data_IF_714382851928
#
_entry.id   IF_714382851928
#
_cell.length_a   1.000
_cell.length_b   1.000
_cell.length_c   1.000
_cell.angle_alpha   90.00
_cell.angle_beta   90.00
_cell.angle_gamma   90.00
#
_symmetry.space_group_name_H-M   'P 1'
#
loop_
_entity.id
_entity.type
_entity.pdbx_description
1 polymer ?
#
# COMPACT_ATOMS: atom_id res chain seq x y z
N UNK A 1 -6.10 26.27 -9.54
CA UNK A 1 -5.87 26.57 -8.80
C UNK A 1 -4.62 25.35 -8.50
N UNK A 2 -4.33 23.89 -9.03
CA UNK A 2 -3.18 23.35 -8.49
C UNK A 2 -1.89 23.29 -9.75
N UNK A 3 -2.36 24.08 -11.01
CA UNK A 3 -1.05 24.81 -11.31
C UNK A 3 -0.19 25.57 -10.61
N UNK A 4 -0.91 26.71 -10.21
CA UNK A 4 -0.32 27.76 -9.34
C UNK A 4 0.45 27.08 -7.98
N UNK A 5 0.21 26.00 -7.18
CA UNK A 5 0.93 25.81 -6.25
C UNK A 5 1.85 24.70 -6.71
N UNK A 6 1.78 23.93 -8.04
CA UNK A 6 3.13 23.10 -8.66
C UNK A 6 3.99 23.91 -8.88
N UNK A 7 3.82 25.36 -9.50
CA UNK A 7 4.86 26.14 -9.69
C UNK A 7 5.43 26.79 -8.67
N UNK A 8 5.01 27.05 -7.63
CA UNK A 8 5.23 27.59 -6.59
C UNK A 8 6.30 26.63 -6.03
N UNK A 9 6.11 24.88 -5.90
CA UNK A 9 7.11 23.89 -5.42
C UNK A 9 8.51 24.04 -6.08
N UNK A 10 7.69 23.76 -7.55
CA UNK A 10 9.17 24.10 -8.52
C UNK A 10 9.92 24.96 -8.27
N UNK A 11 10.15 25.90 -8.56
CA UNK A 11 10.57 27.25 -7.81
C UNK A 11 11.40 27.21 -7.08
N UNK A 12 10.67 27.12 -5.57
CA UNK A 12 11.33 26.68 -4.43
C UNK A 12 12.09 25.78 -4.58
N UNK A 13 12.25 24.73 -5.50
CA UNK A 13 13.00 23.46 -5.77
C UNK A 13 14.15 23.89 -6.34
N UNK A 14 14.18 24.28 -7.14
CA UNK A 14 15.28 25.05 -8.24
C UNK A 14 15.86 25.71 -7.48
N UNK A 15 15.41 27.11 -6.60
CA UNK A 15 16.31 27.78 -5.92
C UNK A 15 16.90 27.16 -4.87
N UNK A 16 16.69 25.83 -4.45
CA UNK A 16 17.66 25.01 -3.28
C UNK A 16 18.30 24.50 -3.71
N UNK A 17 18.48 24.08 -5.37
CA UNK A 17 18.96 23.03 -5.79
C UNK A 17 20.60 24.22 -6.77
N UNK A 18 19.94 25.64 -6.96
CA UNK A 18 20.60 26.35 -7.61
C UNK A 18 20.82 26.38 -9.17
N UNK A 19 19.54 25.48 -9.58
CA UNK A 19 19.17 25.25 -11.01
C UNK A 19 18.58 26.66 -11.23
N UNK A 20 17.98 26.98 -12.49
CA UNK A 20 17.00 27.21 -13.49
C UNK A 20 15.90 26.76 -13.00
N UNK A 21 14.65 27.61 -12.78
CA UNK A 21 13.42 27.18 -12.80
C UNK A 21 13.01 26.34 -14.22
N UNK A 22 13.57 27.00 -15.54
CA UNK A 22 13.63 26.24 -16.81
C UNK A 22 14.02 24.45 -16.93
N UNK A 23 15.51 24.38 -16.08
CA UNK A 23 16.31 23.04 -15.80
C UNK A 23 15.22 22.33 -14.79
N UNK A 24 15.15 22.82 -14.02
CA UNK A 24 13.92 21.58 -13.18
C UNK A 24 12.63 21.21 -13.96
N UNK A 25 11.96 22.02 -14.64
CA UNK A 25 10.69 21.47 -15.68
C UNK A 25 11.62 20.30 -16.55
N UNK A 26 12.87 20.67 -16.90
CA UNK A 26 13.15 19.64 -17.73
C UNK A 26 12.99 18.17 -17.34
N UNK A 27 13.53 18.09 -16.22
CA UNK A 27 13.69 16.84 -15.36
C UNK A 27 12.08 16.51 -14.09
N UNK A 28 10.90 17.67 -13.97
CA UNK A 28 9.91 17.31 -13.13
C UNK A 28 9.26 17.62 -14.33
N UNK A 29 7.76 16.79 -14.83
CA UNK A 29 6.63 17.09 -15.34
C UNK A 29 5.63 17.47 -14.35
N UNK A 30 5.95 16.82 -13.06
CA UNK A 30 4.67 16.95 -12.55
C UNK A 30 4.67 16.80 -11.54
N UNK A 31 3.84 17.81 -9.99
CA UNK A 31 3.74 17.62 -8.43
C UNK A 31 3.64 15.97 -8.15
N UNK A 32 4.11 15.25 -8.48
CA UNK A 32 3.34 14.01 -8.56
C UNK A 32 4.38 13.08 -8.46
N UNK A 33 5.13 13.67 -9.48
CA UNK A 33 6.94 12.68 -10.01
C UNK A 33 7.84 13.24 -9.23
N UNK A 34 7.66 14.28 -8.54
CA UNK A 34 8.31 15.11 -6.78
C UNK A 34 8.42 14.49 -6.08
N UNK A 35 6.85 13.99 -5.62
CA UNK A 35 6.25 13.38 -4.30
C UNK A 35 7.09 12.08 -4.48
N UNK A 36 6.65 11.48 -5.77
CA UNK A 36 7.37 9.66 -5.98
C UNK A 36 8.77 10.07 -6.05
N UNK A 37 9.41 10.88 -6.42
CA UNK A 37 11.14 11.06 -6.00
C UNK A 37 11.22 11.09 -4.45
N UNK A 38 10.77 12.29 -3.92
CA UNK A 38 10.95 12.21 -2.72
C UNK A 38 10.72 10.97 -1.35
N UNK A 39 9.67 10.11 -1.73
CA UNK A 39 9.46 9.04 -1.44
C UNK A 39 10.32 7.97 -1.69
N UNK A 40 10.72 7.78 -2.82
CA UNK A 40 11.42 6.98 -3.06
C UNK A 40 13.26 6.97 -2.33
N UNK A 41 13.20 8.06 -2.63
CA UNK A 41 14.05 9.05 -1.34
C UNK A 41 14.51 8.75 -0.06
N UNK A 42 13.06 8.83 0.44
CA UNK A 42 12.96 8.80 1.50
C UNK A 42 12.71 7.34 2.32
N UNK A 43 12.30 6.55 1.82
CA UNK A 43 12.53 4.90 1.72
C UNK A 43 14.04 4.69 1.59
N UNK A 44 14.93 5.40 0.44
CA UNK A 44 16.30 5.00 0.29
C UNK A 44 16.54 3.61 0.28
N UNK A 45 17.69 2.51 0.06
CA UNK A 45 17.82 1.38 -0.22
C UNK A 45 17.37 0.54 0.95
N UNK A 46 16.71 -0.45 0.20
CA UNK A 46 16.17 -1.68 1.36
C UNK A 46 17.55 -2.57 2.26
N UNK A 47 17.44 -3.22 3.25
CA UNK A 47 18.34 -3.74 3.95
C UNK A 47 18.93 -5.34 2.83
N UNK A 48 20.12 -5.60 3.34
CA UNK A 48 20.24 -6.90 2.84
C UNK A 48 19.41 -8.27 3.27
N UNK A 49 18.64 -8.24 2.97
CA UNK A 49 17.82 -9.55 3.32
C UNK A 49 18.17 -11.07 3.05
N UNK A 50 19.26 -11.14 1.76
CA UNK A 50 19.25 -12.30 1.42
C UNK A 50 20.36 -13.35 2.57
N UNK A 51 19.96 -14.17 3.84
CA UNK A 51 20.42 -15.06 3.97
C UNK A 51 20.13 -16.22 3.54
N UNK A 52 20.33 -17.03 2.41
CA UNK A 52 19.68 -18.51 2.26
C UNK A 52 19.52 -19.48 3.15
N UNK A 53 20.86 -19.49 3.86
CA UNK A 53 19.87 -20.29 5.57
C UNK A 53 19.15 -19.83 6.68
N UNK A 54 18.92 -18.44 5.87
CA UNK A 54 17.05 -18.24 7.12
C UNK A 54 15.84 -18.70 6.79
N UNK A 55 14.67 -18.61 7.41
CA UNK A 55 13.38 -19.06 7.33
C UNK A 55 12.90 -17.79 6.51
N UNK A 56 11.73 -18.32 5.42
CA UNK A 56 11.75 -17.20 5.30
C UNK A 56 10.45 -15.69 5.69
N UNK A 57 10.31 -16.23 6.60
CA UNK A 57 9.20 -15.83 7.69
C UNK A 57 10.14 -14.77 8.32
N UNK A 58 11.59 -15.20 8.90
CA UNK A 58 12.25 -14.30 9.69
C UNK A 58 12.62 -13.04 8.36
N UNK A 59 13.22 -13.42 7.42
CA UNK A 59 13.55 -12.55 6.24
C UNK A 59 12.15 -11.91 6.14
N UNK A 60 10.96 -11.96 5.97
CA UNK A 60 9.95 -11.20 5.75
C UNK A 60 9.48 -10.32 7.43
N UNK A 61 9.85 -10.86 8.45
CA UNK A 61 9.91 -10.21 9.96
C UNK A 61 11.30 -9.12 9.60
N UNK A 62 11.91 -9.26 9.18
CA UNK A 62 13.14 -8.34 9.33
C UNK A 62 12.86 -7.29 7.89
N UNK A 63 12.32 -7.88 7.14
CA UNK A 63 11.60 -6.61 5.93
C UNK A 63 10.46 -5.80 6.45
N UNK A 64 9.77 -5.97 7.29
CA UNK A 64 8.43 -5.52 7.56
C UNK A 64 8.76 -4.30 8.80
N UNK A 65 10.30 -4.80 9.87
CA UNK A 65 10.57 -3.61 10.72
C UNK A 65 11.03 -2.92 9.68
N UNK A 66 12.13 -3.00 9.01
CA UNK A 66 13.20 -2.66 8.42
C UNK A 66 12.26 -1.09 7.35
N UNK A 67 10.92 -1.62 6.73
CA UNK A 67 9.80 -0.41 6.40
C UNK A 67 9.32 0.23 7.66
N UNK A 68 9.14 -0.14 8.41
CA UNK A 68 8.45 0.14 9.83
C UNK A 68 9.36 1.13 10.15
N UNK A 69 10.82 0.97 10.70
CA UNK A 69 11.74 2.14 11.02
C UNK A 69 11.83 3.02 9.95
N UNK A 70 11.52 3.00 8.70
CA UNK A 70 11.50 3.97 7.38
C UNK A 70 10.07 5.18 7.48
N UNK A 71 9.17 4.48 8.05
CA UNK A 71 8.74 5.31 8.48
C UNK A 71 8.47 6.00 9.63
N UNK A 72 9.06 5.73 10.96
CA UNK A 72 9.52 6.28 11.88
C UNK A 72 10.76 7.33 11.74
N UNK A 73 11.54 7.02 11.06
CA UNK A 73 12.46 8.24 10.58
C UNK A 73 11.80 9.38 9.64
N UNK A 74 10.89 8.91 8.81
CA UNK A 74 10.19 9.94 7.91
C UNK A 74 8.92 9.82 7.86
N UNK A 75 8.37 10.40 8.63
CA UNK A 75 6.65 10.47 9.21
C UNK A 75 6.17 10.63 8.43
N UNK A 76 6.79 12.08 7.36
CA UNK A 76 5.69 12.47 6.33
C UNK A 76 5.67 11.82 5.55
N UNK A 77 6.14 10.06 5.14
CA UNK A 77 5.74 9.01 4.34
C UNK A 77 4.39 8.67 4.33
N UNK A 78 3.68 8.54 5.60
CA UNK A 78 2.10 8.62 5.99
C UNK A 78 1.43 9.60 5.65
N UNK A 79 1.75 10.32 5.27
CA UNK A 79 0.85 11.66 4.83
C UNK A 79 0.87 11.40 3.07
N UNK A 80 1.98 10.66 2.29
CA UNK A 80 1.69 10.62 1.01
C UNK A 80 0.99 9.59 0.41
N UNK A 81 0.11 9.77 -0.61
CA UNK A 81 -0.82 8.65 -1.26
C UNK A 81 -0.52 7.81 -1.65
N UNK A 82 -1.34 6.57 -1.40
CA UNK A 82 -0.32 5.32 -1.86
C UNK A 82 -1.23 5.34 -3.55
N UNK A 83 -0.11 5.45 -4.66
CA UNK A 83 -0.76 5.32 -5.76
C UNK A 83 0.40 4.35 -6.71
N UNK A 84 -0.95 3.43 -7.18
CA UNK A 84 -0.58 2.32 -7.69
C UNK A 84 1.36 1.70 -7.26
N UNK A 85 1.52 1.20 -8.84
CA UNK A 85 2.94 0.96 -8.24
C UNK A 85 3.75 1.38 -8.10
N UNK A 86 4.92 0.90 -7.03
CA UNK A 86 6.30 2.07 -7.29
C UNK A 86 6.77 2.39 -9.29
N UNK A 87 7.22 3.03 -8.87
CA UNK A 87 7.83 3.76 -9.99
C UNK A 87 9.51 3.97 -9.65
N UNK A 88 9.93 4.54 -8.42
CA UNK A 88 11.01 4.65 -7.41
C UNK A 88 12.19 3.40 -7.95
N UNK A 89 13.38 3.88 -7.97
CA UNK A 89 14.18 2.63 -7.95
C UNK A 89 14.41 2.14 -6.55
N UNK A 90 14.08 2.63 -5.16
CA UNK A 90 14.40 2.45 -3.68
C UNK A 90 13.31 1.37 -3.52
N UNK A 91 12.31 2.13 -4.27
CA UNK A 91 11.02 0.75 -3.84
C UNK A 91 10.49 0.15 -4.66
N UNK A 92 11.36 0.34 -5.83
CA UNK A 92 11.46 -1.23 -6.39
C UNK A 92 12.44 -2.41 -6.32
N UNK A 93 13.27 -1.63 -5.78
CA UNK A 93 13.97 -2.76 -4.78
C UNK A 93 13.80 -3.31 -3.40
N UNK A 94 12.70 -2.67 -2.88
CA UNK A 94 11.74 -2.76 -1.82
C UNK A 94 11.27 -4.44 -1.44
N UNK A 95 10.41 -3.98 -2.96
CA UNK A 95 9.38 -4.69 -3.60
C UNK A 95 10.04 -6.40 -4.18
N UNK A 96 11.33 -6.34 -5.19
CA UNK A 96 12.08 -7.12 -5.22
C UNK A 96 12.70 -7.60 -4.36
N UNK A 97 13.15 -6.96 -2.67
CA UNK A 97 13.47 -7.82 -1.45
C UNK A 97 12.42 -8.75 -0.93
N UNK A 98 10.93 -8.49 -0.84
CA UNK A 98 10.25 -8.67 -0.21
C UNK A 98 9.72 -10.57 -1.41
N UNK A 99 9.27 -10.02 -2.55
CA UNK A 99 9.06 -10.83 -3.30
C UNK A 99 10.25 -12.06 -3.34
N UNK A 100 11.47 -11.86 -3.15
CA UNK A 100 12.46 -12.96 -3.13
C UNK A 100 12.53 -13.60 -2.17
N UNK A 101 12.39 -12.98 -0.68
CA UNK A 101 12.14 -13.28 0.74
C UNK A 101 10.57 -14.64 0.72
N UNK A 102 9.61 -14.26 0.05
CA UNK A 102 8.42 -14.60 -0.14
C UNK A 102 8.54 -16.19 -0.92
N UNK A 103 9.27 -16.16 -2.42
CA UNK A 103 10.11 -17.11 -2.58
C UNK A 103 10.31 -18.62 -1.76
N UNK A 104 10.36 -18.12 -1.01
CA UNK A 104 10.83 -19.38 0.07
C UNK A 104 9.67 -20.06 0.71
N UNK A 105 8.22 -19.44 0.52
CA UNK A 105 7.00 -19.68 1.33
C UNK A 105 6.15 -20.71 0.19
N UNK A 106 6.93 -20.80 -1.15
CA UNK A 106 6.34 -22.14 -2.09
C UNK A 106 5.21 -21.04 -2.77
N UNK A 107 4.92 -20.20 -2.52
CA UNK A 107 3.87 -19.68 -3.00
C UNK A 107 4.18 -19.08 -4.55
N UNK A 108 2.83 -18.88 -5.48
CA UNK A 108 3.13 -18.39 -7.04
C UNK A 108 3.53 -16.54 -6.68
N UNK A 109 3.70 -16.64 -8.01
CA UNK A 109 3.91 -15.01 -8.69
C UNK A 109 2.69 -14.06 -7.78
N UNK A 110 1.26 -14.27 -7.92
CA UNK A 110 0.58 -13.34 -7.66
C UNK A 110 0.11 -13.37 -6.00
N UNK A 111 0.25 -14.77 -5.56
CA UNK A 111 0.39 -14.77 -4.36
C UNK A 111 1.12 -13.86 -3.07
N UNK A 112 2.67 -14.03 -3.80
CA UNK A 112 3.82 -13.32 -3.23
C UNK A 112 3.82 -11.93 -3.40
N UNK A 113 3.18 -11.32 -4.89
CA UNK A 113 2.78 -9.88 -4.56
C UNK A 113 1.75 -9.53 -3.62
N UNK A 114 0.39 -10.09 -3.64
CA UNK A 114 -0.90 -10.30 -2.56
C UNK A 114 -0.20 -10.26 -1.05
N UNK A 115 0.63 -11.26 -1.00
CA UNK A 115 1.36 -10.98 0.29
C UNK A 115 2.21 -10.19 0.65
N UNK A 116 2.77 -9.44 -0.18
CA UNK A 116 4.00 -8.03 0.41
C UNK A 116 2.88 -7.05 0.00
N UNK A 117 2.11 -6.88 -0.59
CA UNK A 117 1.04 -5.78 -0.66
C UNK A 117 0.35 -5.83 0.71
N UNK A 118 -0.09 -6.84 1.60
CA UNK A 118 -0.74 -7.01 2.93
C UNK A 118 -0.08 -6.62 3.84
N UNK A 119 0.91 -7.62 4.03
CA UNK A 119 2.18 -6.88 5.22
C UNK A 119 2.50 -4.92 4.86
N UNK A 120 3.02 -4.94 3.61
CA UNK A 120 3.13 -2.90 3.48
C UNK A 120 1.59 -2.57 4.01
N UNK A 121 0.39 -2.88 3.58
CA UNK A 121 -0.79 -2.09 4.46
C UNK A 121 -0.62 -2.31 5.59
N UNK A 122 0.09 -3.46 6.78
CA UNK A 122 -0.18 -3.59 7.97
C UNK A 122 1.15 -2.37 8.65
N UNK A 123 1.86 -2.54 8.09
CA UNK A 123 3.10 -1.86 8.63
C UNK A 123 2.47 -1.06 8.78
N UNK A 124 2.57 -0.10 7.25
CA UNK A 124 2.11 1.51 7.10
C UNK A 124 0.69 1.83 8.65
N UNK A 125 -0.21 0.78 8.50
CA UNK A 125 -1.34 1.30 9.41
C UNK A 125 -0.63 1.37 10.61
N UNK A 126 -0.30 0.24 10.91
CA UNK A 126 0.54 0.42 12.71
C UNK A 126 1.23 1.43 12.82
N UNK A 127 2.38 2.07 12.04
CA UNK A 127 2.71 3.13 12.32
C UNK A 127 2.04 4.59 11.56
N UNK A 128 1.19 4.09 11.05
CA UNK A 128 0.36 5.89 11.12
C UNK A 128 -0.59 6.02 12.54
N UNK A 129 -0.99 5.03 12.96
CA UNK A 129 -1.93 4.70 14.38
C UNK A 129 -0.78 5.07 15.38
N UNK A 130 0.20 4.38 15.48
CA UNK A 130 1.74 5.02 16.54
C UNK A 130 1.99 6.56 16.48
N UNK A 131 1.90 7.19 15.53
CA UNK A 131 2.06 8.37 14.89
C UNK A 131 0.82 9.33 15.67
N UNK A 132 -0.60 8.91 15.24
CA UNK A 132 -1.48 9.62 15.83
C UNK A 132 -1.73 9.15 17.38
N UNK A 133 -1.45 8.01 17.56
CA UNK A 133 -1.78 8.52 19.35
C UNK A 133 -0.84 8.80 20.22
N UNK A 134 1.18 9.08 19.70
CA UNK A 134 1.93 9.83 19.89
C UNK A 134 1.46 11.10 20.00
N UNK A 135 1.03 11.81 18.98
CA UNK A 135 0.49 13.52 18.65
C UNK A 135 -0.52 13.96 19.71
N UNK A 136 -1.97 12.59 20.67
CA UNK A 136 -2.63 12.84 21.20
C UNK A 136 -2.04 12.72 22.85
N UNK A 137 -1.24 11.79 22.90
CA UNK A 137 -0.32 11.57 24.24
C UNK A 137 -0.26 13.00 24.68
N UNK A 138 0.38 13.95 24.32
CA UNK A 138 0.57 15.43 24.52
C UNK A 138 -0.30 16.08 24.81
N UNK A 139 -2.15 16.00 24.55
CA UNK A 139 -2.47 17.28 25.07
C UNK A 139 -3.23 16.61 26.19
N UNK A 140 -2.97 17.51 27.59
CA UNK A 140 -3.65 17.40 28.78
C UNK A 140 -5.26 17.26 28.90
N UNK A 141 -5.70 17.47 27.50
CA UNK A 141 -7.14 17.41 27.82
C UNK A 141 -7.76 15.82 27.67
N UNK A 142 -6.85 14.79 27.54
CA UNK A 142 -7.21 13.34 27.19
C UNK A 142 -8.33 12.61 28.47
N UNK A 143 -7.67 13.19 29.65
CA UNK A 143 -8.61 12.38 30.80
C UNK A 143 -9.86 13.18 30.67
N UNK A 144 -10.00 13.90 30.29
CA UNK A 144 -11.68 14.58 30.07
C UNK A 144 -12.99 14.19 28.41
N UNK A 145 -11.65 13.83 27.39
CA UNK A 145 -12.08 13.34 26.66
C UNK A 145 -13.05 11.98 26.59
N UNK A 146 -11.60 11.37 27.38
CA UNK A 146 -12.06 9.23 27.53
C UNK A 146 -13.48 9.59 28.42
N UNK A 147 -13.21 10.14 29.95
CA UNK A 147 -14.62 10.46 30.52
C UNK A 147 -15.75 10.96 30.06
N UNK A 148 -15.77 11.91 29.03
CA UNK A 148 -16.91 12.18 28.32
C UNK A 148 -17.51 11.19 26.91
N UNK A 149 -16.17 10.44 26.29
CA UNK A 149 -16.51 9.54 25.63
C UNK A 149 -17.05 8.34 25.96
N UNK A 150 -16.22 7.42 27.28
CA UNK A 150 -17.21 6.48 28.11
C UNK A 150 -18.57 6.88 28.71
N UNK A 151 -19.07 7.99 28.82
CA UNK A 151 -20.38 8.17 28.84
C UNK A 151 -21.34 8.46 27.90
N UNK A 152 -20.74 8.80 26.80
CA UNK A 152 -21.66 8.29 25.30
C UNK A 152 -21.91 7.18 25.01
N UNK A 153 -20.59 6.33 25.17
CA UNK A 153 -20.51 4.97 24.93
C UNK A 153 -21.52 4.26 25.51
N UNK A 154 -21.62 4.23 27.01
CA UNK A 154 -22.60 3.84 27.99
C UNK A 154 -23.97 4.17 27.59
N UNK A 155 -24.14 5.51 27.01
CA UNK A 155 -25.62 6.19 27.12
C UNK A 155 -26.39 5.68 25.63
N UNK A 156 -25.13 5.35 24.43
CA UNK A 156 -26.07 4.77 23.32
C UNK A 156 -25.58 2.94 23.42
N UNK A 157 -25.45 2.65 24.59
CA UNK A 157 -25.77 1.20 24.70
C UNK A 157 -23.91 0.00 24.06
N UNK A 158 -23.26 1.20 23.40
CA UNK A 158 -21.95 0.43 23.05
C UNK A 158 -21.18 -0.29 24.06
N UNK A 159 -21.46 -1.20 24.64
CA UNK A 159 -21.08 -1.59 25.87
C UNK A 159 -19.62 -2.73 25.41
N UNK A 160 -19.41 -3.00 24.36
CA UNK A 160 -18.18 -4.09 23.76
C UNK A 160 -16.93 -2.22 23.71
N UNK A 161 -17.72 -1.65 23.42
CA UNK A 161 -16.28 -0.51 23.00
C UNK A 161 -15.82 0.33 24.47
N UNK A 162 -17.37 0.76 25.35
CA UNK A 162 -16.91 0.85 26.30
C UNK A 162 -15.79 -0.08 27.52
N UNK A 163 -16.14 -1.32 27.24
CA UNK A 163 -15.12 -2.22 28.13
C UNK A 163 -14.09 -2.07 27.34
N UNK A 164 -13.36 -2.01 25.82
CA UNK A 164 -12.11 -1.94 25.42
C UNK A 164 -11.63 -0.73 25.91
N UNK A 165 -12.42 0.99 26.51
CA UNK A 165 -11.95 1.67 26.61
C UNK A 165 -11.45 1.79 28.23
N UNK A 166 -12.33 1.25 28.78
CA UNK A 166 -11.89 1.24 30.54
C UNK A 166 -10.62 -0.12 30.64
N UNK A 167 -10.61 -0.70 29.59
CA UNK A 167 -9.56 -2.16 29.94
C UNK A 167 -7.89 -1.01 29.65
N UNK A 168 -8.27 0.56 29.21
CA UNK A 168 -6.68 0.90 28.55
C UNK A 168 -6.93 0.39 27.38
N UNK A 169 -7.08 -0.72 26.25
CA UNK A 169 -6.51 -1.17 25.32
C UNK A 169 -6.00 0.33 24.18
N UNK A 170 -6.76 1.13 24.42
CA UNK A 170 -6.43 2.27 23.23
C UNK A 170 -5.34 3.56 23.84
N UNK A 171 -5.07 3.31 24.99
CA UNK A 171 -3.74 4.11 25.62
C UNK A 171 -2.74 4.36 25.85
N UNK A 172 -2.19 2.98 25.07
CA UNK A 172 -0.22 3.28 24.80
C UNK A 172 0.32 2.15 23.45
N UNK A 173 -0.82 2.92 22.56
CA UNK A 173 -0.83 1.73 21.11
C UNK A 173 -0.04 0.05 21.18
N UNK A 174 -0.29 -0.11 22.74
CA UNK A 174 -0.20 -1.50 22.93
C UNK A 174 -0.99 -2.39 21.88
N UNK A 175 -1.90 -1.89 21.70
CA UNK A 175 -3.20 -2.68 20.68
C UNK A 175 -3.27 -2.75 19.70
N UNK A 176 -1.63 -2.21 19.28
CA UNK A 176 -1.54 -2.11 17.37
C UNK A 176 0.00 -2.96 17.44
N UNK A 177 0.44 -3.85 18.09
CA UNK A 177 1.50 -4.39 18.15
C UNK A 177 1.64 -4.89 16.50
N UNK A 178 3.08 -3.97 15.81
CA UNK A 178 3.90 -4.77 14.70
C UNK A 178 3.70 -6.45 14.32
N UNK A 179 4.18 -7.10 15.59
CA UNK A 179 4.47 -7.89 15.90
C UNK A 179 2.73 -8.97 15.62
N UNK A 180 1.95 -8.28 16.40
CA UNK A 180 0.21 -9.35 16.07
C UNK A 180 -0.14 -9.89 14.74
N UNK A 181 0.08 -8.90 14.16
CA UNK A 181 -0.10 -9.09 13.14
C UNK A 181 0.29 -9.61 12.15
N UNK A 182 2.02 -9.93 11.89
CA UNK A 182 2.94 -10.24 11.79
C UNK A 182 2.51 -11.31 11.54
N UNK A 183 2.76 -12.27 12.75
CA UNK A 183 2.13 -13.07 13.15
C UNK A 183 1.20 -14.49 12.79
N UNK A 184 0.07 -13.39 12.63
CA UNK A 184 -1.46 -13.98 12.13
C UNK A 184 -0.91 -14.02 10.04
N UNK A 185 -0.38 -12.81 10.17
CA UNK A 185 -0.33 -12.88 8.42
C UNK A 185 0.58 -13.99 7.78
N UNK A 186 1.73 -14.59 8.90
CA UNK A 186 3.14 -15.04 8.16
C UNK A 186 2.13 -16.54 8.64
N UNK A 187 1.07 -17.14 10.00
CA UNK A 187 0.44 -17.92 10.05
C UNK A 187 -0.14 -18.32 8.65
N UNK A 188 -1.26 -17.33 8.39
CA UNK A 188 -1.99 -17.87 7.65
C UNK A 188 -0.95 -18.35 5.76
N UNK A 189 0.32 -17.54 5.90
CA UNK A 189 0.74 -17.82 4.43
C UNK A 189 1.39 -19.37 4.72
N UNK A 190 1.89 -19.54 5.94
CA UNK A 190 1.96 -20.99 6.51
C UNK A 190 0.97 -21.83 5.96
N UNK A 191 -0.09 -21.76 6.03
CA UNK A 191 -1.29 -22.76 6.40
C UNK A 191 -1.86 -22.99 4.49
N UNK A 192 -1.66 -21.47 3.62
CA UNK A 192 -2.17 -21.76 2.47
C UNK A 192 -0.69 -22.51 1.46
N UNK A 193 0.65 -22.63 2.15
CA UNK A 193 1.47 -23.03 1.48
C UNK A 193 1.55 -24.66 1.63
N UNK A 194 0.69 -25.25 3.01
CA UNK A 194 0.86 -26.24 2.88
C UNK A 194 -0.49 -27.09 2.24
N UNK A 195 -1.66 -26.55 1.82
CA UNK A 195 -2.72 -26.23 1.61
C UNK A 195 -2.53 -26.52 -0.19
N UNK A 196 -1.52 -25.96 -0.94
CA UNK A 196 -1.22 -25.42 -1.95
C UNK A 196 -0.58 -26.90 -2.98
N UNK A 197 -0.35 -27.67 -1.89
CA UNK A 197 0.32 -29.04 -3.23
C UNK A 197 -0.70 -30.31 -3.19
N UNK A 198 -2.33 -29.81 -2.96
CA UNK A 198 -3.24 -30.25 -3.39
C UNK A 198 -4.17 -29.33 -4.55
N UNK A 199 -3.87 -28.19 -4.69
CA UNK A 199 -4.33 -27.83 -5.51
C UNK A 199 -3.79 -27.89 -7.67
N UNK A 200 -2.59 -27.52 -7.42
CA UNK A 200 -1.96 -28.25 -8.87
C UNK A 200 -2.21 -29.21 -9.46
N UNK A 201 -3.40 -30.35 -9.07
CA UNK A 201 -3.56 -31.21 -9.67
C UNK A 201 -5.01 -31.05 -10.29
N UNK A 202 -5.87 -30.10 -10.35
CA UNK A 202 -7.36 -29.94 -10.71
C UNK A 202 -7.55 -29.25 -12.07
N UNK A 203 -6.30 -28.40 -12.18
CA UNK A 203 -7.22 -27.05 -12.95
C UNK A 203 -6.29 -27.22 -14.47
N UNK A 204 -5.97 -28.25 -14.71
CA UNK A 204 -5.44 -28.45 -16.05
C UNK A 204 -6.57 -28.83 -17.25
N UNK A 205 -7.89 -28.51 -16.68
CA UNK A 205 -9.32 -29.48 -17.52
C UNK A 205 -9.98 -28.11 -18.30
N UNK A 206 -9.26 -26.85 -18.04
CA UNK A 206 -10.35 -26.05 -18.05
C UNK A 206 -10.35 -24.99 -19.34
N UNK A 207 -9.14 -25.12 -20.02
CA UNK A 207 -8.61 -24.26 -20.95
C UNK A 207 -9.01 -25.08 -22.31
N UNK A 208 -10.38 -24.91 -22.92
CA UNK A 208 -10.80 -25.26 -23.95
C UNK A 208 -12.08 -24.90 -24.22
N UNK A 209 -12.91 -23.51 -24.61
CA UNK A 209 -14.16 -23.13 -25.34
C UNK A 209 -14.04 -21.22 -25.32
N UNK A 210 -13.12 -21.13 -26.52
CA UNK A 210 -13.46 -20.21 -27.08
C UNK A 210 -15.08 -19.93 -27.93
N UNK A 211 -15.84 -18.99 -27.74
CA UNK A 211 -16.63 -18.61 -28.30
C UNK A 211 -16.07 -18.30 -29.63
N UNK A 212 -16.85 -18.83 -30.79
CA UNK A 212 -17.08 -18.56 -32.16
C UNK A 212 -18.10 -17.26 -32.00
N UNK A 213 -17.75 -16.23 -32.34
CA UNK A 213 -17.86 -14.67 -32.93
C UNK A 213 -18.79 -14.87 -34.46
N UNK A 214 -19.53 -15.38 -34.93
CA UNK A 214 -19.84 -15.18 -35.64
C UNK A 214 -20.06 -13.60 -36.78
N UNK A 215 -19.53 -13.73 -37.55
CA UNK A 215 -19.22 -12.44 -38.42
C UNK A 215 -20.82 -12.67 -39.12
N UNK A 216 -21.36 -12.02 -38.93
CA UNK A 216 -22.36 -11.86 -39.94
C UNK A 216 -22.21 -11.04 -40.92
N UNK A 217 -22.10 -11.54 -42.35
CA UNK A 217 -22.12 -11.24 -43.67
C UNK A 217 -23.43 -10.58 -43.62
N UNK A 218 -23.93 -9.21 -44.37
CA UNK A 218 -25.09 -8.98 -44.42
C UNK A 218 -24.54 -8.06 -46.09
N UNK A 219 -24.84 -8.36 -46.94
CA UNK A 219 -25.29 -7.95 -48.67
C UNK A 219 -26.03 -6.95 -48.63
N UNK A 220 -25.50 -5.84 -49.57
CA UNK A 220 -25.84 -4.89 -50.95
C UNK A 220 -27.69 -5.50 -50.33
N UNK A 221 -28.49 -3.96 -50.76
CA UNK A 221 -29.78 -3.66 -51.38
C UNK A 221 -29.66 -2.13 -51.72
N UNK A 222 -29.28 -2.39 -53.25
CA UNK A 222 -29.30 -0.98 -54.05
C UNK A 222 -30.41 -0.70 -53.95
N UNK A 223 -31.28 0.23 -54.08
CA UNK A 223 -32.55 0.98 -54.85
C UNK A 223 -32.71 2.45 -54.94
N UNK A 224 -32.39 2.53 -56.42
CA UNK A 224 -32.38 3.76 -57.08
C UNK A 224 -34.17 4.42 -56.96
N UNK A 225 -34.18 5.92 -56.82
CA UNK A 225 -35.19 6.35 -57.38
C UNK A 225 -34.82 8.27 -57.61
N UNK A 226 -34.93 8.48 -58.14
CA UNK A 226 -34.66 9.84 -59.28
C UNK A 226 -36.53 10.20 -58.58
N UNK A 227 -36.57 11.82 -58.71
CA UNK A 227 -37.40 13.23 -58.28
C UNK A 227 -37.31 13.64 -58.53
N UNK A 228 -36.92 15.03 -59.26
CA UNK A 228 -37.58 16.73 -59.77
C UNK A 228 -37.93 17.56 -58.92
N UNK A 229 -37.36 18.46 -59.12
CA UNK A 229 -38.58 20.17 -58.97
C UNK A 229 -38.85 20.18 -57.19
N UNK A 230 -38.56 21.14 -56.91
CA UNK A 230 -38.94 22.79 -57.46
C UNK A 230 -37.32 23.63 -56.54
#
# INVERSE_FOLDING_TARGET
>A
MPEVIAQSTARKLAQRLGVSTMAAYRHISSRDEVIAAMVDVGFGPPPVLSDPSEDWSDGLRRWALAIYARYDAHPWLLDTPVHGMPTGPHRLRWMEAVLRVLAGAGLDLQERLNAALLIDGHVRTVAALKRSLTAVVHDARRSASANWLLTRLEADGLATMAQVLKAGALDDGQGYELDYGLDRIIAGIKADSTSGDGRSAGESVRAGAAPHVRRGNSSREKTDSTGTSK
#
